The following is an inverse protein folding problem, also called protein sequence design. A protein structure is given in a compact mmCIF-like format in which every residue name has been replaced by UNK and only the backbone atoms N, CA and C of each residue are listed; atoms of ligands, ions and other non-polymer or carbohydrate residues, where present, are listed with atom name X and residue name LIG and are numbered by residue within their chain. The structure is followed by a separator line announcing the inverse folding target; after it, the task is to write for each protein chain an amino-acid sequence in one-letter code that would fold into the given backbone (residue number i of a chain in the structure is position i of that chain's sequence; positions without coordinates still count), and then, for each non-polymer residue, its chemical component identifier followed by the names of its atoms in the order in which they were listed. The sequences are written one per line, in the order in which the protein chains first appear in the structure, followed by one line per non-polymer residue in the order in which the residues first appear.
data_IF_169777055468
#
_entry.id   IF_169777055468
#
_cell.length_a   1.000
_cell.length_b   1.000
_cell.length_c   1.000
_cell.angle_alpha   90.00
_cell.angle_beta   90.00
_cell.angle_gamma   90.00
#
_symmetry.space_group_name_H-M   'P 1'
#
loop_
_entity.id
_entity.type
_entity.pdbx_description
1 polymer ?
#
# COMPACT_ATOMS: atom_id res chain seq x y z
N UNK A 1 -28.69 16.67 45.60
CA UNK A 1 -28.13 17.58 44.19
C UNK A 1 -27.62 16.25 43.12
N UNK A 2 -27.86 15.74 42.25
CA UNK A 2 -27.25 15.68 41.14
C UNK A 2 -25.97 16.52 40.42
N UNK A 3 -24.64 15.66 40.20
CA UNK A 3 -23.56 16.07 39.05
C UNK A 3 -23.11 14.60 38.95
N UNK A 4 -23.71 14.60 37.66
CA UNK A 4 -22.58 13.73 36.71
C UNK A 4 -21.23 14.40 35.80
N UNK A 5 -20.40 14.08 36.60
CA UNK A 5 -18.94 13.99 35.08
C UNK A 5 -18.68 13.06 34.84
N UNK A 6 -19.00 12.40 33.82
CA UNK A 6 -18.52 11.46 33.03
C UNK A 6 -17.67 12.03 31.95
N UNK A 7 -16.26 11.83 31.93
CA UNK A 7 -15.50 11.71 31.19
C UNK A 7 -14.49 10.72 30.64
N UNK A 8 -14.74 10.15 29.57
CA UNK A 8 -13.89 8.71 29.09
C UNK A 8 -12.87 9.58 28.28
N UNK A 9 -11.54 9.27 29.30
CA UNK A 9 -10.05 9.80 28.99
C UNK A 9 -9.73 8.45 27.83
N UNK A 10 -9.97 8.48 26.57
CA UNK A 10 -9.21 8.11 25.67
C UNK A 10 -7.77 8.03 25.67
N UNK A 11 -7.63 6.47 25.41
CA UNK A 11 -5.95 6.38 25.19
C UNK A 11 -5.08 7.66 24.43
N UNK A 12 -4.23 7.93 24.64
CA UNK A 12 -3.28 8.74 23.75
C UNK A 12 -2.13 7.86 23.95
N UNK A 13 -2.34 7.05 23.07
CA UNK A 13 -0.81 6.45 22.70
C UNK A 13 0.06 7.22 21.50
N UNK A 14 0.91 8.68 22.10
CA UNK A 14 1.60 9.01 21.47
C UNK A 14 3.04 8.21 21.14
N UNK A 15 3.09 7.57 20.05
CA UNK A 15 4.31 6.90 19.54
C UNK A 15 4.96 8.16 18.68
N UNK A 16 6.21 8.10 19.54
CA UNK A 16 7.06 9.38 19.03
C UNK A 16 7.63 8.54 18.24
N UNK A 17 7.41 9.03 17.03
CA UNK A 17 8.55 8.81 15.72
C UNK A 17 9.65 9.94 15.82
N UNK A 18 10.60 9.45 16.74
CA UNK A 18 12.14 9.70 17.04
C UNK A 18 12.30 9.67 15.63
N UNK A 19 12.84 10.50 14.40
CA UNK A 19 13.32 9.94 13.13
C UNK A 19 15.04 9.86 13.35
N UNK A 20 15.46 8.21 12.70
CA UNK A 20 16.28 8.23 12.41
C UNK A 20 16.51 8.18 10.71
N UNK A 21 17.32 8.77 10.56
CA UNK A 21 17.87 9.20 9.21
C UNK A 21 18.98 8.49 9.50
N UNK A 22 18.74 7.16 8.88
CA UNK A 22 19.85 6.19 8.69
C UNK A 22 19.91 6.29 6.55
N UNK A 23 20.39 6.75 6.08
CA UNK A 23 21.11 6.73 4.66
C UNK A 23 21.64 5.41 5.06
N UNK A 24 21.01 3.92 4.49
CA UNK A 24 21.31 2.63 4.49
C UNK A 24 21.28 2.14 2.94
N UNK A 25 22.35 2.18 2.07
CA UNK A 25 21.71 1.59 0.51
C UNK A 25 21.21 -0.16 1.37
N UNK A 26 21.07 -0.58 2.23
CA UNK A 26 20.31 -1.44 2.71
C UNK A 26 18.95 -1.92 2.26
N UNK A 27 18.35 -3.35 1.79
CA UNK A 27 17.00 -3.23 2.16
C UNK A 27 16.38 -2.61 2.73
N UNK A 28 15.17 -3.15 2.70
CA UNK A 28 14.48 -2.04 3.85
C UNK A 28 13.94 -3.75 4.39
N UNK A 29 13.82 -3.33 6.14
CA UNK A 29 13.51 -4.96 6.85
C UNK A 29 11.98 -5.50 6.41
N UNK A 30 12.10 -7.01 6.62
CA UNK A 30 10.34 -7.38 6.04
C UNK A 30 9.86 -6.45 6.86
N UNK A 31 9.72 -6.50 8.58
CA UNK A 31 8.55 -5.81 9.10
C UNK A 31 8.67 -4.45 8.11
N UNK A 32 9.75 -3.85 8.02
CA UNK A 32 8.79 -2.25 7.23
C UNK A 32 7.99 -1.99 5.89
N UNK A 33 9.02 -3.62 5.25
CA UNK A 33 8.09 -3.75 4.52
C UNK A 33 6.20 -4.13 4.48
N UNK A 34 6.61 -5.04 5.50
CA UNK A 34 5.05 -5.29 6.02
C UNK A 34 4.14 -4.49 6.10
N UNK A 35 4.78 -3.39 7.21
CA UNK A 35 4.17 -2.21 7.66
C UNK A 35 3.82 -1.29 6.74
N UNK A 36 4.24 -0.72 6.03
CA UNK A 36 3.70 -0.28 4.60
C UNK A 36 3.10 -0.92 3.21
N UNK A 37 2.94 -2.16 3.56
CA UNK A 37 2.09 -3.20 2.63
C UNK A 37 0.99 -2.34 3.16
N UNK A 38 1.09 -2.75 4.79
CA UNK A 38 -0.53 -3.27 5.48
C UNK A 38 -1.12 -1.48 5.37
N UNK A 39 0.07 -0.35 5.94
CA UNK A 39 -0.49 1.16 5.03
C UNK A 39 -1.62 1.42 3.77
N UNK A 40 -0.34 0.64 3.23
CA UNK A 40 -1.20 1.26 1.35
C UNK A 40 -2.12 0.67 1.24
N UNK A 41 -2.32 -1.04 1.69
CA UNK A 41 -3.76 -1.57 1.57
C UNK A 41 -4.87 -1.04 2.44
N UNK A 42 -4.54 -0.34 3.57
CA UNK A 42 -5.65 0.25 4.55
C UNK A 42 -5.97 1.47 3.64
N UNK A 43 -4.72 2.43 3.59
CA UNK A 43 -5.18 3.83 2.88
C UNK A 43 -6.08 4.21 2.20
N UNK A 44 -6.99 4.85 2.52
CA UNK A 44 -8.36 5.83 1.67
C UNK A 44 -7.98 6.19 0.58
N UNK A 45 -6.35 6.22 0.42
CA UNK A 45 -6.00 6.76 -0.53
C UNK A 45 -6.75 6.40 -2.17
N UNK A 46 -7.95 6.57 -2.39
CA UNK A 46 -8.97 5.96 -3.65
C UNK A 46 -8.04 6.84 -5.01
N UNK A 47 -8.02 8.36 -4.96
CA UNK A 47 -7.56 8.70 -5.72
C UNK A 47 -6.11 8.06 -6.43
N UNK A 48 -5.09 7.90 -5.62
CA UNK A 48 -3.67 6.97 -5.92
C UNK A 48 -4.33 5.83 -6.50
N UNK A 49 -5.37 5.04 -5.53
CA UNK A 49 -5.67 3.48 -6.53
C UNK A 49 -6.28 3.42 -7.60
N UNK A 50 -7.11 4.71 -7.90
CA UNK A 50 -7.91 5.00 -8.95
C UNK A 50 -7.15 5.01 -10.36
N UNK A 51 -6.00 5.98 -10.38
CA UNK A 51 -5.01 6.43 -11.02
C UNK A 51 -3.96 5.60 -11.45
N UNK A 52 -3.50 4.31 -10.51
CA UNK A 52 -3.00 2.90 -10.35
C UNK A 52 -3.89 2.15 -11.87
N UNK A 53 -5.23 1.97 -10.90
CA UNK A 53 -5.96 0.96 -11.87
C UNK A 53 -5.97 1.68 -13.38
N UNK A 54 -6.34 2.95 -13.63
CA UNK A 54 -6.53 3.73 -15.10
C UNK A 54 -5.27 3.10 -15.85
N UNK A 55 -4.14 3.45 -14.99
CA UNK A 55 -2.55 3.38 -15.95
C UNK A 55 -2.63 2.10 -16.36
N UNK A 56 -2.92 0.54 -15.17
CA UNK A 56 -2.57 -0.31 -15.73
C UNK A 56 -3.81 -1.08 -16.84
N UNK A 57 -4.75 -0.30 -16.64
CA UNK A 57 -5.69 -0.56 -18.09
C UNK A 57 -5.43 -0.37 -18.76
N UNK A 58 -4.47 1.21 -18.72
CA UNK A 58 -4.09 1.23 -20.19
C UNK A 58 -2.91 0.57 -20.80
N UNK A 59 -2.12 0.09 -20.22
CA UNK A 59 -1.38 -0.75 -19.69
C UNK A 59 -1.53 -1.81 -20.93
N UNK A 60 -2.17 -2.60 -20.21
CA UNK A 60 -3.63 -3.64 -20.77
C UNK A 60 -4.24 -4.13 -21.37
N UNK A 61 -4.38 -2.62 -21.83
CA UNK A 61 -4.96 -2.67 -23.22
C UNK A 61 -6.19 -2.87 -23.16
N UNK A 62 -7.31 -2.96 -21.94
CA UNK A 62 -8.40 -3.17 -21.04
C UNK A 62 -9.29 -2.13 -20.84
N UNK A 63 -10.21 -1.51 -20.54
CA UNK A 63 -11.15 -0.32 -20.32
C UNK A 63 -11.50 -0.64 -18.84
N UNK A 64 -11.61 -1.73 -18.12
CA UNK A 64 -11.87 -2.01 -16.62
C UNK A 64 -11.46 -3.55 -16.26
N UNK A 65 -11.31 -3.79 -15.42
CA UNK A 65 -10.89 -5.09 -14.91
C UNK A 65 -12.15 -6.09 -14.64
N UNK A 66 -12.34 -6.66 -15.82
CA UNK A 66 -13.41 -7.94 -16.40
C UNK A 66 -13.12 -9.37 -16.36
N UNK A 67 -14.15 -10.27 -15.87
CA UNK A 67 -14.05 -11.32 -16.33
C UNK A 67 -13.90 -11.99 -17.62
N UNK A 68 -13.57 -10.47 -18.51
CA UNK A 68 -13.56 -11.49 -19.82
C UNK A 68 -11.81 -11.08 -20.25
N UNK A 69 -11.44 -10.84 -19.61
CA UNK A 69 -9.65 -10.44 -19.21
C UNK A 69 -8.88 -12.00 -20.07
N UNK A 70 -8.22 -11.63 -21.01
CA UNK A 70 -7.44 -12.59 -21.23
C UNK A 70 -6.38 -12.96 -19.95
N UNK A 71 -5.85 -13.79 -19.96
CA UNK A 71 -4.40 -14.51 -18.90
C UNK A 71 -3.62 -13.52 -19.53
N UNK A 72 -2.94 -13.14 -20.65
CA UNK A 72 -1.89 -12.24 -20.55
C UNK A 72 -2.16 -10.59 -20.69
N UNK A 73 -3.71 -10.31 -20.67
CA UNK A 73 -3.88 -8.98 -20.11
C UNK A 73 -3.98 -8.95 -18.40
N UNK A 74 -4.42 -10.44 -17.92
CA UNK A 74 -4.37 -10.22 -16.14
C UNK A 74 -3.13 -10.22 -15.82
N UNK A 75 -2.31 -11.00 -16.16
CA UNK A 75 -0.33 -11.17 -16.00
C UNK A 75 -0.03 -9.48 -16.39
N UNK A 76 -0.32 -8.87 -17.41
CA UNK A 76 0.57 -7.19 -17.67
C UNK A 76 -0.32 -6.56 -16.36
N UNK A 77 -1.71 -6.71 -16.06
CA UNK A 77 -2.08 -6.20 -15.12
C UNK A 77 -1.54 -5.99 -14.26
N UNK A 78 -1.24 -7.21 -13.21
CA UNK A 78 -0.95 -7.63 -12.52
C UNK A 78 0.58 -7.16 -12.10
N UNK A 79 1.70 -6.93 -13.16
CA UNK A 79 2.53 -6.42 -13.43
C UNK A 79 2.52 -5.47 -13.22
N UNK A 80 1.57 -4.45 -13.42
CA UNK A 80 2.03 -3.46 -13.34
C UNK A 80 1.48 -2.81 -12.55
N UNK A 81 0.59 -3.34 -11.46
CA UNK A 81 -0.04 -3.15 -10.14
C UNK A 81 0.98 -2.94 -9.26
N UNK A 82 1.48 -4.01 -9.42
CA UNK A 82 3.14 -4.51 -8.17
C UNK A 82 4.27 -3.63 -8.98
N UNK A 83 4.24 -3.05 -10.11
CA UNK A 83 5.80 -1.80 -10.27
C UNK A 83 5.09 -0.91 -9.84
N UNK A 84 4.15 -0.11 -9.95
CA UNK A 84 3.10 1.12 -9.18
C UNK A 84 3.21 1.20 -7.65
N UNK A 85 3.38 -0.08 -7.07
CA UNK A 85 3.61 -0.03 -6.00
C UNK A 85 4.86 -0.05 -5.18
N UNK A 86 5.21 -1.07 -6.12
CA UNK A 86 6.70 -0.84 -5.28
C UNK A 86 7.48 0.26 -5.91
N UNK A 87 7.37 1.23 -6.82
CA UNK A 87 7.80 2.37 -7.60
C UNK A 87 7.36 3.79 -6.38
N UNK A 88 6.02 3.41 -5.61
CA UNK A 88 5.18 4.48 -4.30
C UNK A 88 6.42 3.99 -2.87
N UNK A 89 6.49 2.86 -2.98
CA UNK A 89 7.31 2.65 -2.42
C UNK A 89 8.88 3.00 -1.94
N UNK A 90 9.51 3.25 -3.00
CA UNK A 90 10.47 3.24 -3.32
C UNK A 90 10.98 4.98 -3.20
N UNK A 91 9.48 6.11 -3.32
CA UNK A 91 9.71 7.17 -3.24
C UNK A 91 9.24 7.08 -2.04
N UNK A 92 9.12 6.57 -0.96
CA UNK A 92 8.82 6.59 0.95
C UNK A 92 10.18 5.67 1.27
N UNK A 93 11.22 5.58 0.41
CA UNK A 93 12.47 4.70 0.77
C UNK A 93 12.53 3.22 1.18
N UNK A 94 11.15 2.57 0.65
CA UNK A 94 10.70 1.49 1.05
C UNK A 94 11.06 0.64 0.42
N UNK A 95 12.19 -0.23 -0.14
CA UNK A 95 12.37 -1.02 -0.67
C UNK A 95 11.72 -2.39 -0.42
N UNK A 96 10.66 -2.39 -1.79
CA UNK A 96 9.78 -3.85 -1.45
C UNK A 96 10.11 -5.09 -2.33
N UNK A 97 10.72 -6.48 -1.85
CA UNK A 97 10.14 -7.57 -2.16
C UNK A 97 8.93 -7.66 -2.95
N UNK A 98 9.17 -8.06 -4.53
CA UNK A 98 8.02 -8.33 -5.06
C UNK A 98 7.67 -9.96 -4.71
N UNK A 99 8.12 -10.83 -4.32
CA UNK A 99 7.55 -11.92 -3.84
C UNK A 99 6.39 -11.64 -2.19
N UNK A 100 7.22 -11.04 -1.37
CA UNK A 100 6.67 -10.42 -0.05
C UNK A 100 5.62 -9.40 -0.73
N UNK A 101 5.23 -8.53 -1.86
CA UNK A 101 4.26 -7.74 -2.14
C UNK A 101 2.93 -8.58 -2.69
N UNK A 102 3.26 -9.24 -3.58
CA UNK A 102 2.40 -10.52 -4.41
C UNK A 102 1.85 -11.12 -3.78
N UNK A 103 2.40 -11.85 -2.78
CA UNK A 103 1.62 -12.54 -1.46
C UNK A 103 0.73 -11.51 -0.35
N UNK A 104 0.95 -10.78 -0.15
CA UNK A 104 0.46 -10.05 1.05
C UNK A 104 -0.54 -8.19 -0.16
N UNK A 105 -0.56 -8.23 -1.41
CA UNK A 105 -1.29 -7.38 -2.39
C UNK A 105 -2.16 -8.11 -3.18
N UNK A 106 -1.84 -9.66 -3.44
CA UNK A 106 -2.89 -9.81 -4.35
C UNK A 106 -4.36 -10.65 -4.22
N UNK A 107 -4.74 -10.29 -2.90
CA UNK A 107 -5.87 -10.50 -2.42
C UNK A 107 -7.72 -9.73 -3.28
N UNK A 108 -6.98 -8.74 -4.58
CA UNK A 108 -8.26 -8.32 -4.71
C UNK A 108 -8.84 -8.83 -5.86
#
# INVERSE_FOLDING_TARGET
MKSNFKNNIKATVIFGLSALVLVGCGNSSEDDQLAWIKSWNNSLNFEAKMKMLNGCFKVAGVNSKTMQMTAAQSEIMNQCELDYVMELAEKDDIKLDRDLLAANTLQL
#
